data_IF_376465324382
#
_entry.id   IF_376465324382
#
_cell.length_a   1.000
_cell.length_b   1.000
_cell.length_c   1.000
_cell.angle_alpha   90.00
_cell.angle_beta   90.00
_cell.angle_gamma   90.00
#
_symmetry.space_group_name_H-M   'P 1'
#
loop_
_entity.id
_entity.type
_entity.pdbx_description
1 polymer ?
#
# COMPACT_ATOMS: atom_id res chain seq x y z
N UNK A 1 -26.81 -4.12 -58.35
CA UNK A 1 -25.93 -3.49 -57.06
C UNK A 1 -26.73 -3.08 -56.38
N UNK A 2 -28.25 -2.16 -56.85
CA UNK A 2 -29.31 -1.72 -55.76
C UNK A 2 -29.76 -2.37 -54.73
N UNK A 3 -29.59 -3.89 -54.76
CA UNK A 3 -30.25 -4.51 -53.46
C UNK A 3 -28.88 -4.94 -52.58
N UNK A 4 -27.48 -4.83 -53.04
CA UNK A 4 -26.88 -5.03 -52.13
C UNK A 4 -26.21 -3.45 -51.08
N UNK A 5 -26.88 -2.90 -51.80
CA UNK A 5 -26.62 -1.40 -51.00
C UNK A 5 -27.74 -1.30 -49.97
N UNK A 6 -28.64 -1.63 -50.32
CA UNK A 6 -30.28 -1.86 -49.56
C UNK A 6 -30.06 -2.60 -48.32
N UNK A 7 -29.20 -4.18 -48.16
CA UNK A 7 -28.80 -4.77 -47.12
C UNK A 7 -28.03 -4.38 -46.65
N UNK A 8 -26.48 -3.58 -46.91
CA UNK A 8 -25.81 -3.33 -46.05
C UNK A 8 -26.21 -1.39 -45.26
N UNK A 9 -26.75 -0.45 -45.69
CA UNK A 9 -27.29 -0.08 -45.36
C UNK A 9 -28.78 -0.14 -44.31
N UNK A 10 -29.75 -1.49 -44.36
CA UNK A 10 -30.37 -2.22 -43.14
C UNK A 10 -29.52 -2.98 -42.08
N UNK A 11 -28.44 -3.42 -42.30
CA UNK A 11 -27.49 -4.16 -41.33
C UNK A 11 -26.86 -2.93 -40.71
N UNK A 12 -26.22 -1.68 -41.06
CA UNK A 12 -26.01 -0.03 -40.26
C UNK A 12 -26.94 0.43 -39.64
N UNK A 13 -27.75 0.27 -39.96
CA UNK A 13 -29.63 0.86 -39.06
C UNK A 13 -29.61 0.05 -38.16
N UNK A 14 -29.46 -1.50 -37.91
CA UNK A 14 -29.61 -2.34 -37.12
C UNK A 14 -28.55 -2.39 -36.07
N UNK A 15 -27.63 -2.06 -36.55
CA UNK A 15 -26.60 -1.63 -35.70
C UNK A 15 -26.48 -0.30 -35.10
N UNK A 16 -27.12 0.48 -35.38
CA UNK A 16 -26.85 2.01 -35.13
C UNK A 16 -28.06 1.80 -34.03
N UNK A 17 -29.72 1.11 -34.10
CA UNK A 17 -30.52 0.89 -33.08
C UNK A 17 -30.57 0.35 -32.32
N UNK A 18 -29.50 -0.93 -32.13
CA UNK A 18 -29.13 -1.66 -30.92
C UNK A 18 -27.68 -1.11 -30.28
N UNK A 19 -27.45 -0.21 -30.87
CA UNK A 19 -26.37 0.79 -30.55
C UNK A 19 -27.05 1.62 -29.61
N UNK A 20 -28.10 2.85 -30.14
CA UNK A 20 -28.92 3.45 -29.45
C UNK A 20 -30.02 2.85 -28.28
N UNK A 21 -29.80 1.66 -28.14
CA UNK A 21 -30.97 1.21 -27.32
C UNK A 21 -29.79 0.77 -25.62
N UNK A 22 -29.02 0.62 -26.50
CA UNK A 22 -27.89 -0.15 -25.35
C UNK A 22 -27.92 1.19 -24.38
N UNK A 23 -27.64 2.22 -25.27
CA UNK A 23 -27.27 4.15 -24.57
C UNK A 23 -28.46 4.06 -23.90
N UNK A 24 -29.97 4.66 -24.32
CA UNK A 24 -30.87 4.67 -23.57
C UNK A 24 -31.37 3.33 -22.47
N UNK A 25 -31.25 2.33 -22.73
CA UNK A 25 -31.27 1.58 -21.37
C UNK A 25 -30.34 1.64 -20.57
N UNK A 26 -29.18 2.17 -20.88
CA UNK A 26 -27.86 2.33 -20.12
C UNK A 26 -28.20 3.97 -19.14
N UNK A 27 -28.26 4.81 -19.54
CA UNK A 27 -28.99 6.26 -19.48
C UNK A 27 -30.74 6.05 -18.25
N UNK A 28 -31.17 4.87 -18.62
CA UNK A 28 -32.41 5.02 -17.50
C UNK A 28 -32.30 3.93 -16.42
N UNK A 29 -31.21 3.70 -16.11
CA UNK A 29 -30.72 2.31 -14.89
C UNK A 29 -30.24 3.60 -13.73
N UNK A 30 -31.50 4.34 -12.68
CA UNK A 30 -30.93 4.50 -11.27
C UNK A 30 -29.68 4.25 -11.00
N UNK A 31 -28.77 5.06 -11.23
CA UNK A 31 -27.21 4.91 -10.71
C UNK A 31 -27.35 5.13 -9.34
N UNK A 32 -27.16 4.66 -8.02
CA UNK A 32 -27.14 4.99 -6.74
C UNK A 32 -26.02 4.28 -6.25
N UNK A 33 -26.05 4.49 -4.71
CA UNK A 33 -24.96 3.61 -3.63
C UNK A 33 -25.77 2.41 -3.35
N UNK A 34 -25.08 1.32 -3.22
CA UNK A 34 -26.16 0.51 -3.00
C UNK A 34 -25.69 -0.19 -1.35
N UNK A 35 -26.89 -0.39 -0.89
CA UNK A 35 -26.97 -0.18 0.69
C UNK A 35 -27.64 -1.44 1.26
N UNK A 36 -26.87 -2.50 0.04
CA UNK A 36 -27.04 -3.96 0.91
C UNK A 36 -26.61 -4.22 2.32
N UNK A 37 -27.14 -4.44 3.03
CA UNK A 37 -27.18 -4.94 4.71
C UNK A 37 -26.63 -6.47 5.03
N UNK A 38 -26.24 -7.23 4.20
CA UNK A 38 -26.00 -8.46 4.23
C UNK A 38 -24.70 -8.82 4.73
N UNK A 39 -24.01 -8.35 5.56
CA UNK A 39 -23.10 -8.12 5.92
C UNK A 39 -22.50 -9.11 6.45
N UNK A 40 -21.63 -9.68 6.32
CA UNK A 40 -20.31 -11.27 6.52
C UNK A 40 -20.49 -10.93 8.49
N UNK A 41 -20.94 -11.85 8.80
CA UNK A 41 -21.26 -12.41 10.63
C UNK A 41 -19.54 -12.27 10.78
N UNK A 42 -19.15 -11.44 11.78
CA UNK A 42 -18.15 -11.57 12.49
C UNK A 42 -17.23 -13.28 12.57
N UNK A 43 -18.21 -14.18 12.79
CA UNK A 43 -18.31 -15.20 12.75
C UNK A 43 -17.82 -15.97 11.50
N UNK A 44 -16.51 -16.53 10.97
CA UNK A 44 -16.58 -16.83 9.67
C UNK A 44 -17.62 -18.30 8.94
N UNK A 45 -18.27 -17.71 8.93
CA UNK A 45 -19.46 -18.72 8.30
C UNK A 45 -18.94 -18.90 6.80
N UNK A 46 -18.43 -20.01 6.25
CA UNK A 46 -18.42 -20.53 5.35
C UNK A 46 -16.34 -20.86 4.96
N UNK A 47 -15.44 -20.58 5.81
CA UNK A 47 -14.72 -21.42 5.69
C UNK A 47 -15.05 -23.03 5.40
N UNK A 48 -15.57 -23.70 4.67
CA UNK A 48 -15.60 -24.93 4.58
C UNK A 48 -14.34 -25.79 4.85
N UNK A 49 -14.56 -26.44 6.02
CA UNK A 49 -13.50 -27.11 6.18
C UNK A 49 -13.93 -28.67 5.81
N UNK A 50 -13.11 -29.64 5.17
CA UNK A 50 -12.71 -30.91 4.39
C UNK A 50 -11.25 -31.14 3.88
N UNK A 51 -10.91 -32.25 4.63
CA UNK A 51 -9.62 -32.88 4.54
C UNK A 51 -9.29 -34.11 3.97
N UNK A 52 -8.26 -34.56 3.20
CA UNK A 52 -8.33 -35.93 2.50
C UNK A 52 -7.41 -36.73 3.47
N UNK A 53 -7.53 -37.78 4.23
CA UNK A 53 -6.78 -39.33 4.83
C UNK A 53 -6.76 -40.05 3.55
N UNK A 54 -5.67 -40.19 3.01
CA UNK A 54 -5.40 -41.65 2.63
C UNK A 54 -5.42 -42.65 3.55
N UNK A 55 -6.07 -43.79 2.91
CA UNK A 55 -6.75 -45.09 4.13
C UNK A 55 -8.15 -44.97 4.20
N UNK A 56 -9.29 -44.92 4.03
CA UNK A 56 -10.80 -45.80 4.06
C UNK A 56 -10.99 -45.05 5.98
N UNK A 57 -10.99 -43.73 5.48
CA UNK A 57 -11.71 -42.84 6.69
C UNK A 57 -12.33 -41.79 6.04
N UNK A 58 -13.83 -41.68 6.23
CA UNK A 58 -14.48 -40.29 6.21
C UNK A 58 -13.97 -39.27 7.28
N UNK A 59 -13.19 -38.09 6.71
CA UNK A 59 -12.78 -36.88 7.00
C UNK A 59 -13.71 -35.90 6.14
N UNK A 60 -14.03 -34.90 7.41
CA UNK A 60 -14.72 -33.67 7.28
C UNK A 60 -13.84 -32.13 7.86
N UNK A 61 -12.43 -31.82 7.26
CA UNK A 61 -11.55 -30.46 7.67
C UNK A 61 -10.77 -29.63 7.32
N UNK A 62 -10.66 -28.80 6.67
CA UNK A 62 -10.11 -27.60 5.52
C UNK A 62 -9.00 -27.05 6.16
N UNK A 63 -8.36 -27.75 6.36
CA UNK A 63 -6.46 -27.04 6.72
C UNK A 63 -5.55 -28.72 7.20
N UNK A 64 -5.11 -28.92 6.26
CA UNK A 64 -3.98 -29.91 5.68
C UNK A 64 -2.41 -29.24 6.62
N UNK A 65 -2.39 -29.67 8.02
CA UNK A 65 -0.84 -29.47 8.27
C UNK A 65 -0.09 -30.42 8.50
N UNK A 66 0.95 -30.30 7.23
CA UNK A 66 1.42 -31.89 6.58
C UNK A 66 2.92 -31.91 7.82
N UNK A 67 3.22 -32.22 8.81
CA UNK A 67 3.66 -32.51 9.76
C UNK A 67 4.90 -31.82 10.14
N UNK A 68 4.56 -30.53 11.28
CA UNK A 68 5.68 -29.76 11.82
C UNK A 68 6.49 -30.38 12.49
N UNK A 69 7.85 -30.63 12.02
CA UNK A 69 9.10 -30.94 12.35
C UNK A 69 10.45 -30.18 11.23
N UNK A 70 11.13 -28.73 11.54
CA UNK A 70 11.87 -28.21 11.57
C UNK A 70 11.76 -26.76 10.46
N UNK A 71 12.15 -25.49 10.90
CA UNK A 71 11.76 -24.59 10.62
C UNK A 71 13.17 -24.27 8.91
N UNK A 72 13.11 -23.90 8.20
CA UNK A 72 13.55 -23.33 7.24
C UNK A 72 15.20 -23.08 7.28
N UNK A 73 15.65 -22.75 6.26
CA UNK A 73 17.04 -21.73 5.86
C UNK A 73 16.66 -20.64 6.11
N UNK A 74 17.61 -19.78 7.18
CA UNK A 74 17.26 -18.19 7.94
C UNK A 74 17.47 -17.51 6.67
N UNK A 75 18.31 -17.79 5.26
CA UNK A 75 18.58 -17.29 4.20
C UNK A 75 17.84 -18.04 2.53
N UNK A 76 16.45 -17.69 2.49
CA UNK A 76 15.84 -18.53 1.40
C UNK A 76 16.78 -18.66 0.07
N UNK A 77 16.84 -19.45 -0.95
CA UNK A 77 16.91 -19.38 -2.25
C UNK A 77 16.42 -17.91 -3.51
N UNK A 78 16.70 -17.42 -3.95
CA UNK A 78 16.08 -16.77 -5.17
C UNK A 78 14.92 -16.99 -5.27
N UNK A 79 13.98 -16.16 -5.64
CA UNK A 79 12.64 -16.09 -5.64
C UNK A 79 12.37 -17.04 -6.72
N UNK A 80 13.08 -16.58 -8.10
CA UNK A 80 12.76 -17.20 -9.62
C UNK A 80 13.04 -19.12 -9.19
N UNK A 81 14.03 -19.32 -8.82
CA UNK A 81 14.46 -21.10 -8.57
C UNK A 81 13.16 -21.32 -7.76
N UNK A 82 12.75 -20.85 -6.36
CA UNK A 82 11.75 -21.39 -5.62
C UNK A 82 10.07 -21.28 -6.55
N UNK A 83 10.04 -20.18 -7.36
CA UNK A 83 9.10 -20.34 -7.90
C UNK A 83 8.79 -21.72 -8.91
N UNK A 84 9.81 -21.76 -9.43
CA UNK A 84 9.80 -23.08 -10.36
C UNK A 84 9.84 -24.64 -9.58
N UNK A 85 10.00 -24.58 -8.54
CA UNK A 85 9.99 -25.77 -7.33
C UNK A 85 8.67 -25.97 -6.49
N UNK A 86 8.24 -24.44 -6.43
CA UNK A 86 6.68 -24.64 -6.39
C UNK A 86 5.49 -25.31 -7.50
N UNK A 87 5.99 -24.73 -8.97
CA UNK A 87 5.35 -25.20 -9.74
C UNK A 87 4.89 -26.44 -9.69
N UNK A 88 5.91 -27.27 -10.02
CA UNK A 88 6.64 -28.78 -9.95
C UNK A 88 5.92 -28.93 -8.99
N UNK A 89 6.18 -28.40 -7.75
CA UNK A 89 5.16 -29.81 -6.64
C UNK A 89 3.20 -29.11 -6.69
N UNK A 90 3.30 -27.98 -7.29
CA UNK A 90 1.60 -27.96 -7.46
C UNK A 90 1.33 -28.66 -8.61
N UNK A 91 2.10 -29.08 -9.25
CA UNK A 91 1.43 -30.38 -10.50
C UNK A 91 1.29 -31.27 -10.01
N UNK A 92 2.36 -31.63 -9.30
CA UNK A 92 2.40 -33.25 -8.03
C UNK A 92 1.14 -33.37 -7.45
N UNK A 93 0.64 -32.23 -6.99
CA UNK A 93 -0.55 -32.25 -6.14
C UNK A 93 -1.58 -31.95 -7.48
N UNK A 94 -2.95 -33.05 -6.37
CA UNK A 94 -4.05 -33.03 -7.56
C UNK A 94 -4.64 -31.81 -7.72
N UNK A 95 -3.93 -30.62 -7.72
CA UNK A 95 -5.09 -29.52 -7.49
C UNK A 95 -5.45 -28.90 -8.51
N UNK A 96 -6.25 -27.85 -9.19
CA UNK A 96 -6.73 -27.41 -10.66
C UNK A 96 -5.78 -26.62 -11.23
N UNK A 97 -5.35 -27.40 -12.50
CA UNK A 97 -4.64 -26.73 -13.15
C UNK A 97 -4.77 -25.41 -13.90
N UNK A 98 -6.19 -24.65 -13.80
CA UNK A 98 -6.10 -23.55 -14.45
C UNK A 98 -6.14 -22.78 -13.61
N UNK A 99 -5.45 -23.09 -12.19
CA UNK A 99 -5.58 -21.75 -11.11
C UNK A 99 -3.95 -21.43 -11.52
N UNK A 100 -3.70 -20.01 -11.64
CA UNK A 100 -2.57 -19.53 -11.73
C UNK A 100 -1.45 -19.13 -10.86
N UNK A 101 -0.17 -18.94 -10.57
CA UNK A 101 0.76 -18.70 -9.76
C UNK A 101 0.24 -17.17 -9.65
N UNK A 102 -0.15 -16.59 -8.47
CA UNK A 102 -0.31 -14.69 -8.37
C UNK A 102 0.44 -14.05 -7.43
N UNK A 103 0.85 -14.91 -6.08
CA UNK A 103 1.37 -14.36 -5.10
C UNK A 103 2.59 -15.70 -4.89
N UNK A 104 4.03 -15.04 -4.45
CA UNK A 104 4.79 -15.60 -3.72
C UNK A 104 5.96 -14.72 -3.14
N UNK A 105 6.28 -15.16 -1.88
CA UNK A 105 6.77 -14.04 -0.73
C UNK A 105 7.25 -15.54 0.47
N UNK A 106 8.85 -14.87 1.13
CA UNK A 106 9.03 -15.57 1.94
C UNK A 106 8.80 -15.19 3.32
N UNK A 107 8.14 -16.14 4.26
CA UNK A 107 7.86 -15.69 5.32
C UNK A 107 9.48 -16.10 6.24
N UNK A 108 9.77 -14.62 7.18
CA UNK A 108 11.13 -14.89 7.52
C UNK A 108 10.79 -15.54 9.28
N UNK A 109 9.94 -15.26 9.83
CA UNK A 109 9.19 -15.74 10.74
C UNK A 109 8.92 -16.95 10.77
N UNK A 110 8.49 -17.93 9.99
CA UNK A 110 7.87 -19.34 10.04
C UNK A 110 9.27 -19.80 8.93
N UNK A 111 9.78 -19.29 8.40
CA UNK A 111 11.17 -19.61 7.31
C UNK A 111 10.74 -20.36 6.16
N UNK A 112 8.86 -20.16 5.26
CA UNK A 112 8.90 -21.05 4.72
C UNK A 112 8.12 -19.79 3.29
N UNK A 113 8.37 -20.27 2.25
CA UNK A 113 7.72 -19.33 1.33
C UNK A 113 6.05 -19.69 1.13
N UNK A 114 5.32 -18.49 1.41
CA UNK A 114 3.96 -18.61 0.83
C UNK A 114 3.36 -18.71 -0.40
N UNK A 115 2.51 -19.08 -1.10
CA UNK A 115 2.68 -18.66 -2.31
C UNK A 115 0.87 -18.90 -3.03
N UNK A 116 0.24 -18.21 -3.42
CA UNK A 116 -1.16 -18.27 -4.04
C UNK A 116 -1.21 -18.66 -5.44
N UNK A 117 -1.96 -19.69 -5.98
CA UNK A 117 -2.54 -20.34 -7.18
C UNK A 117 -4.25 -19.71 -6.63
N UNK A 118 -4.45 -18.57 -7.97
CA UNK A 118 -6.14 -18.19 -7.61
C UNK A 118 -6.39 -18.14 -9.29
N UNK A 119 -7.85 -18.75 -9.62
CA UNK A 119 -9.09 -18.39 -10.46
C UNK A 119 -8.55 -17.19 -11.42
N UNK A 120 -8.03 -17.66 -12.54
CA UNK A 120 -7.75 -16.05 -13.93
C UNK A 120 -8.94 -16.67 -15.01
N UNK A 121 -9.87 -15.87 -14.89
CA UNK A 121 -11.03 -15.71 -16.11
C UNK A 121 -11.48 -13.91 -16.56
N UNK A 122 -10.96 -13.76 -18.33
CA UNK A 122 -11.10 -13.44 -18.73
C UNK A 122 -10.00 -11.76 -17.89
N UNK A 123 -8.56 -12.98 -18.03
CA UNK A 123 -7.57 -11.69 -17.76
C UNK A 123 -8.04 -11.10 -16.09
N UNK A 124 -9.01 -11.26 -15.19
CA UNK A 124 -9.17 -10.53 -14.11
C UNK A 124 -9.20 -11.71 -13.39
N UNK A 125 -8.01 -11.44 -11.87
CA UNK A 125 -7.89 -12.85 -11.00
C UNK A 125 -8.98 -12.59 -9.99
N UNK A 126 -9.57 -13.66 -9.65
CA UNK A 126 -10.74 -14.40 -8.67
C UNK A 126 -9.67 -14.47 -7.55
N UNK A 127 -9.89 -13.92 -6.52
CA UNK A 127 -8.94 -13.73 -5.42
C UNK A 127 -9.71 -14.35 -4.31
N UNK A 128 -10.74 -14.86 -4.70
CA UNK A 128 -11.60 -15.50 -3.78
C UNK A 128 -12.06 -16.91 -4.11
N UNK A 129 -11.26 -17.57 -5.02
CA UNK A 129 -11.54 -19.04 -5.42
C UNK A 129 -9.98 -19.26 -5.94
N UNK A 130 -9.21 -20.07 -5.12
CA UNK A 130 -7.39 -20.65 -5.25
C UNK A 130 -7.47 -21.45 -4.50
N UNK A 131 -6.20 -21.52 -4.19
CA UNK A 131 -5.50 -22.07 -3.13
C UNK A 131 -4.28 -21.52 -2.48
N UNK A 132 -3.86 -21.36 -0.99
CA UNK A 132 -3.10 -20.35 -0.75
C UNK A 132 -2.40 -21.71 -0.36
N UNK A 133 -0.94 -21.46 -0.17
CA UNK A 133 0.03 -22.87 -0.09
C UNK A 133 0.99 -22.27 0.47
N UNK A 134 1.90 -23.31 1.69
CA UNK A 134 3.48 -22.67 1.69
C UNK A 134 4.60 -23.93 1.69
N UNK A 135 5.50 -23.59 0.93
CA UNK A 135 6.65 -24.76 1.00
C UNK A 135 7.81 -24.18 1.77
N UNK A 136 8.42 -25.48 1.95
CA UNK A 136 9.83 -25.50 2.86
C UNK A 136 10.96 -26.16 1.72
N UNK A 137 11.83 -24.79 1.82
CA UNK A 137 12.90 -25.29 1.00
C UNK A 137 13.87 -26.42 1.49
N UNK A 138 13.58 -26.89 2.83
CA UNK A 138 14.24 -27.94 3.47
C UNK A 138 13.79 -29.01 3.42
N UNK A 139 12.46 -28.92 3.53
CA UNK A 139 11.82 -30.60 3.06
C UNK A 139 11.31 -30.54 1.69
N UNK A 140 11.81 -29.29 0.77
CA UNK A 140 11.63 -29.72 -0.74
C UNK A 140 9.99 -29.85 -0.77
N UNK A 141 9.03 -29.47 -0.18
CA UNK A 141 7.77 -30.02 -0.90
C UNK A 141 7.23 -28.64 -0.32
N UNK A 142 5.71 -29.29 -0.22
CA UNK A 142 3.97 -27.98 0.25
C UNK A 142 3.83 -28.59 1.61
N UNK A 143 4.18 -27.80 2.73
CA UNK A 143 4.29 -28.44 3.76
C UNK A 143 2.72 -27.91 4.29
N UNK A 144 2.04 -26.85 3.92
CA UNK A 144 0.59 -26.28 4.50
C UNK A 144 -0.06 -25.87 3.17
N UNK A 145 -1.55 -26.38 2.96
CA UNK A 145 -2.11 -25.83 2.09
C UNK A 145 -3.35 -25.27 2.75
N UNK A 146 -4.46 -24.23 1.88
CA UNK A 146 -5.37 -23.91 2.17
C UNK A 146 -6.23 -23.62 0.87
N UNK A 147 -7.40 -24.44 0.90
CA UNK A 147 -8.42 -23.96 -0.51
C UNK A 147 -9.53 -23.23 -0.16
N UNK A 148 -9.93 -22.12 -1.29
CA UNK A 148 -10.38 -21.11 -0.63
C UNK A 148 -11.87 -21.20 -2.57
N UNK A 149 -12.99 -21.45 -2.11
CA UNK A 149 -14.15 -21.06 -3.27
C UNK A 149 -15.16 -20.72 -2.89
N UNK A 150 -15.43 -19.68 -3.02
CA UNK A 150 -16.20 -18.74 -2.73
C UNK A 150 -16.74 -18.12 -4.02
N UNK A 151 -18.29 -18.36 -4.22
CA UNK A 151 -19.22 -18.24 -5.32
C UNK A 151 -19.14 -16.56 -6.13
N UNK A 152 -18.78 -16.54 -7.10
CA UNK A 152 -19.03 -15.32 -7.47
C UNK A 152 -20.57 -14.71 -7.97
N UNK A 153 -21.45 -14.01 -7.56
CA UNK A 153 -22.51 -13.90 -7.92
C UNK A 153 -22.16 -13.63 -9.56
N UNK A 154 -23.16 -14.49 -10.45
CA UNK A 154 -23.08 -14.69 -11.89
C UNK A 154 -23.77 -13.03 -12.24
N UNK A 155 -22.88 -12.21 -13.39
CA UNK A 155 -23.46 -11.10 -13.99
C UNK A 155 -24.28 -11.59 -15.46
N UNK A 156 -25.29 -11.15 -15.49
CA UNK A 156 -25.74 -10.81 -16.81
C UNK A 156 -25.24 -10.26 -18.39
N UNK A 157 -24.35 -9.24 -17.62
CA UNK A 157 -24.54 -7.78 -18.64
C UNK A 157 -23.05 -7.22 -18.14
N UNK A 158 -22.15 -6.72 -18.70
CA UNK A 158 -21.12 -6.10 -18.05
C UNK A 158 -21.52 -4.64 -18.83
N UNK A 159 -21.44 -3.82 -18.04
CA UNK A 159 -21.01 -2.68 -18.28
C UNK A 159 -19.86 -2.00 -18.61
N UNK A 160 -19.56 -1.08 -20.07
CA UNK A 160 -18.40 -0.72 -20.34
C UNK A 160 -16.98 0.17 -19.40
N UNK A 161 -16.26 0.81 -19.76
CA UNK A 161 -15.89 2.37 -19.88
C UNK A 161 -16.46 3.69 -20.48
N UNK A 162 -17.09 3.39 -21.59
CA UNK A 162 -17.60 4.40 -22.37
C UNK A 162 -19.28 4.84 -21.33
N UNK A 163 -19.32 3.64 -20.54
CA UNK A 163 -20.88 4.08 -19.66
C UNK A 163 -20.57 5.04 -18.62
N UNK A 164 -19.34 4.45 -18.05
CA UNK A 164 -18.60 5.01 -16.90
C UNK A 164 -18.69 6.46 -17.80
N UNK A 165 -17.54 6.56 -18.57
CA UNK A 165 -17.19 8.13 -19.08
C UNK A 165 -19.12 9.30 -19.03
N UNK A 166 -19.91 8.07 -19.98
CA UNK A 166 -21.28 9.40 -19.79
C UNK A 166 -21.77 9.35 -18.71
N UNK A 167 -21.38 8.59 -17.45
CA UNK A 167 -22.52 9.11 -16.00
C UNK A 167 -21.17 9.45 -14.86
N UNK A 168 -20.51 9.79 -15.14
CA UNK A 168 -19.03 10.45 -14.64
C UNK A 168 -19.17 11.38 -13.31
N UNK A 169 -20.16 12.47 -14.21
CA UNK A 169 -21.04 13.42 -13.15
C UNK A 169 -22.01 13.36 -12.38
N UNK A 170 -22.97 12.16 -12.39
CA UNK A 170 -23.74 11.65 -11.82
C UNK A 170 -22.68 10.66 -10.26
N UNK A 171 -21.47 10.06 -10.62
CA UNK A 171 -21.38 9.58 -9.89
C UNK A 171 -20.42 10.44 -8.38
N UNK A 172 -19.87 11.33 -9.56
CA UNK A 172 -19.11 12.64 -8.61
C UNK A 172 -20.20 13.07 -7.49
N UNK A 173 -21.40 13.39 -8.10
CA UNK A 173 -22.60 14.26 -7.20
C UNK A 173 -22.59 13.17 -5.96
N UNK A 174 -22.98 11.74 -6.50
CA UNK A 174 -23.78 10.98 -5.69
C UNK A 174 -22.48 10.68 -4.17
N UNK A 175 -21.04 10.62 -4.70
CA UNK A 175 -20.00 10.83 -3.80
C UNK A 175 -19.77 11.84 -2.60
N UNK A 176 -20.38 12.99 -3.58
CA UNK A 176 -20.33 14.57 -2.70
C UNK A 176 -21.49 14.41 -1.82
N UNK A 177 -22.65 13.96 -2.25
CA UNK A 177 -23.82 13.54 -0.84
C UNK A 177 -22.88 13.09 -0.09
N UNK A 178 -22.73 12.23 -0.07
CA UNK A 178 -22.53 11.04 0.93
C UNK A 178 -21.55 11.85 1.52
N UNK A 179 -20.31 12.01 1.11
CA UNK A 179 -19.38 12.39 1.75
C UNK A 179 -18.81 14.08 1.34
N UNK A 180 -19.47 14.78 2.47
CA UNK A 180 -19.14 16.45 2.23
C UNK A 180 -18.04 16.78 2.54
N UNK A 181 -16.87 15.96 2.64
CA UNK A 181 -15.89 16.29 2.79
C UNK A 181 -15.01 16.07 1.25
N UNK A 182 -15.92 15.79 0.57
CA UNK A 182 -15.74 15.62 -1.03
C UNK A 182 -15.91 16.99 -2.06
N UNK A 183 -16.71 17.62 -1.08
CA UNK A 183 -17.38 18.93 -2.23
C UNK A 183 -16.45 19.94 -2.46
N UNK A 184 -15.93 20.04 -1.33
CA UNK A 184 -14.86 21.19 -2.16
C UNK A 184 -13.25 20.82 -2.62
N UNK A 185 -13.09 19.46 -3.06
CA UNK A 185 -12.41 18.54 -3.37
C UNK A 185 -12.42 18.67 -5.01
N UNK A 186 -11.35 18.83 -6.28
CA UNK A 186 -11.41 18.91 -7.29
C UNK A 186 -11.57 17.42 -7.39
N UNK A 187 -12.24 16.66 -7.92
CA UNK A 187 -12.43 15.13 -8.09
C UNK A 187 -12.71 14.79 -9.19
N UNK A 188 -12.23 13.59 -9.85
CA UNK A 188 -12.10 13.42 -11.59
C UNK A 188 -12.09 11.46 -11.15
N UNK A 189 -12.79 11.02 -11.82
CA UNK A 189 -12.91 9.59 -12.00
C UNK A 189 -11.67 9.22 -13.29
N UNK A 190 -10.73 8.81 -12.92
CA UNK A 190 -9.67 7.96 -13.41
C UNK A 190 -10.25 6.60 -14.32
N UNK A 191 -11.37 7.20 -15.23
CA UNK A 191 -11.68 5.54 -15.87
C UNK A 191 -11.16 5.06 -17.16
N UNK A 192 -10.24 6.07 -17.99
CA UNK A 192 -8.95 5.54 -18.84
C UNK A 192 -8.21 4.05 -17.98
N UNK A 193 -7.68 4.54 -16.84
CA UNK A 193 -7.09 3.50 -15.93
C UNK A 193 -7.96 2.52 -15.34
N UNK A 194 -9.45 2.43 -15.14
CA UNK A 194 -10.20 1.57 -14.21
C UNK A 194 -9.58 0.42 -14.66
N UNK A 195 -10.09 -0.38 -14.04
CA UNK A 195 -9.86 -2.29 -13.94
C UNK A 195 -11.22 -2.99 -13.31
N UNK A 196 -11.15 -3.79 -13.73
CA UNK A 196 -12.36 -5.45 -13.59
C UNK A 196 -11.73 -5.92 -12.45
N UNK A 197 -12.18 -6.24 -10.96
CA UNK A 197 -12.05 -6.72 -10.16
C UNK A 197 -13.05 -7.12 -9.40
N UNK A 198 -12.71 -8.63 -8.74
CA UNK A 198 -13.94 -9.01 -8.09
C UNK A 198 -13.83 -8.82 -6.40
N UNK A 199 -14.48 -7.99 -5.96
CA UNK A 199 -14.71 -7.50 -4.76
C UNK A 199 -15.72 -8.01 -3.99
N UNK A 200 -15.59 -7.77 -2.57
CA UNK A 200 -17.02 -8.00 -1.59
C UNK A 200 -17.21 -6.15 -1.53
N UNK A 201 -18.44 -6.19 -1.64
CA UNK A 201 -19.26 -5.17 -1.26
C UNK A 201 -19.04 -4.21 0.08
N UNK A 202 -18.58 -3.04 0.11
CA UNK A 202 -18.62 -2.51 1.65
C UNK A 202 -19.00 -0.95 1.88
N UNK A 203 -19.11 -0.43 2.92
CA UNK A 203 -19.93 0.16 3.73
C UNK A 203 -18.98 1.54 3.67
N UNK A 204 -17.67 1.59 2.86
CA UNK A 204 -17.11 2.63 2.55
C UNK A 204 -17.61 4.31 2.11
N UNK A 205 -18.29 3.72 0.94
CA UNK A 205 -19.03 4.88 0.33
C UNK A 205 -20.20 5.22 0.86
N UNK A 206 -20.95 4.71 1.93
CA UNK A 206 -22.09 4.88 2.90
C UNK A 206 -21.73 5.83 3.91
N UNK A 207 -22.31 7.08 4.46
CA UNK A 207 -22.63 7.81 5.49
C UNK A 207 -23.40 7.32 6.79
N UNK A 208 -24.36 6.53 6.18
CA UNK A 208 -25.28 5.83 7.00
C UNK A 208 -24.67 4.91 8.08
N UNK A 209 -23.89 4.45 7.86
CA UNK A 209 -22.93 3.25 8.66
C UNK A 209 -21.44 4.51 9.29
N UNK A 210 -21.15 4.28 9.97
CA UNK A 210 -19.32 4.62 10.48
C UNK A 210 -18.53 3.46 10.67
N UNK A 211 -18.37 2.59 10.39
CA UNK A 211 -17.59 1.21 10.52
C UNK A 211 -17.57 1.13 9.08
N UNK A 212 -16.70 0.27 8.66
CA UNK A 212 -16.32 -0.29 7.11
C UNK A 212 -16.92 -1.89 7.51
N UNK A 213 -18.01 -2.08 6.90
CA UNK A 213 -18.16 -3.73 7.10
C UNK A 213 -18.29 -4.37 5.45
N UNK A 214 -18.02 -5.17 5.52
CA UNK A 214 -18.08 -6.30 3.89
C UNK A 214 -19.85 -6.78 3.85
N UNK A 215 -20.27 -7.05 2.60
CA UNK A 215 -21.66 -7.74 2.54
C UNK A 215 -20.99 -8.77 1.73
N UNK A 216 -22.15 -9.76 2.38
CA UNK A 216 -21.27 -11.15 2.33
C UNK A 216 -21.89 -11.53 0.68
N UNK A 217 -21.47 -11.21 -0.07
CA UNK A 217 -21.31 -11.17 -1.28
C UNK A 217 -20.17 -10.97 -2.25
N UNK A 218 -19.86 -12.15 -3.49
CA UNK A 218 -18.88 -11.09 -4.10
C UNK A 218 -19.27 -10.89 -5.93
N UNK A 219 -18.81 -9.82 -6.04
CA UNK A 219 -19.47 -9.01 -7.38
C UNK A 219 -18.01 -8.87 -8.33
N UNK A 220 -18.60 -8.99 -9.69
CA UNK A 220 -17.49 -7.89 -10.56
C UNK A 220 -17.86 -6.90 -10.40
N UNK A 221 -16.80 -6.18 -10.15
CA UNK A 221 -16.54 -4.76 -10.28
C UNK A 221 -15.56 -3.78 -11.08
N UNK A 222 -16.08 -2.62 -11.80
CA UNK A 222 -14.77 -1.23 -12.33
C UNK A 222 -14.29 -0.91 -10.35
N UNK A 223 -12.94 -0.97 -10.74
CA UNK A 223 -12.17 -0.61 -9.94
C UNK A 223 -11.85 0.84 -10.33
N UNK A 224 -12.19 2.23 -9.96
CA UNK A 224 -12.05 3.68 -10.45
C UNK A 224 -11.50 4.30 -9.57
N UNK A 225 -10.11 5.40 -9.75
CA UNK A 225 -9.49 5.90 -8.76
C UNK A 225 -10.00 7.39 -9.22
N UNK A 226 -10.67 8.54 -7.85
CA UNK A 226 -11.37 9.57 -7.77
C UNK A 226 -10.07 10.67 -7.23
N UNK A 227 -9.42 10.07 -6.41
CA UNK A 227 -8.57 11.21 -5.68
C UNK A 227 -7.15 10.10 -5.79
N UNK A 228 -5.94 10.41 -6.20
CA UNK A 228 -4.57 9.66 -6.24
C UNK A 228 -5.16 8.29 -4.75
N UNK A 229 -4.93 7.21 -4.91
CA UNK A 229 -4.39 6.37 -4.29
C UNK A 229 -5.90 5.69 -3.66
N UNK A 230 -7.20 6.81 -3.58
CA UNK A 230 -8.45 6.30 -3.09
C UNK A 230 -9.03 5.72 -4.42
N UNK A 231 -10.22 4.69 -4.55
CA UNK A 231 -10.88 4.59 -5.52
C UNK A 231 -12.36 3.77 -5.22
N UNK A 232 -13.60 4.51 -5.64
CA UNK A 232 -15.01 3.86 -5.86
C UNK A 232 -14.65 2.20 -6.38
N UNK A 233 -15.56 1.46 -5.45
CA UNK A 233 -16.01 0.46 -6.25
C UNK A 233 -17.59 0.63 -6.98
N UNK A 234 -17.68 0.06 -8.50
CA UNK A 234 -18.86 0.50 -9.45
C UNK A 234 -18.79 -0.90 -10.24
N UNK A 235 -20.01 -1.47 -9.61
CA UNK A 235 -20.77 -2.70 -9.88
C UNK A 235 -20.96 -3.40 -11.51
N UNK A 236 -20.19 -4.06 -12.38
CA UNK A 236 -20.03 -3.89 -13.38
C UNK A 236 -21.31 -4.66 -13.94
N UNK A 237 -22.43 -5.03 -13.40
CA UNK A 237 -23.86 -5.50 -13.80
C UNK A 237 -24.63 -4.50 -13.93
N UNK A 238 -24.85 -3.42 -12.82
CA UNK A 238 -25.40 -2.05 -12.95
C UNK A 238 -25.36 -0.99 -12.68
N UNK A 239 -23.83 -0.76 -12.20
CA UNK A 239 -23.32 0.46 -12.33
C UNK A 239 -23.43 1.73 -11.07
N UNK A 240 -24.48 0.49 -10.19
CA UNK A 240 -24.05 1.47 -8.72
C UNK A 240 -22.83 1.16 -8.24
N UNK A 241 -22.56 2.49 -7.09
CA UNK A 241 -21.07 2.16 -5.76
C UNK A 241 -21.42 1.22 -5.40
N UNK A 242 -20.56 0.67 -5.15
CA UNK A 242 -20.96 -0.88 -3.97
C UNK A 242 -20.13 -0.91 -2.90
N UNK A 243 -19.11 0.62 -3.02
CA UNK A 243 -18.25 0.74 -1.87
C UNK A 243 -16.97 1.22 -2.52
N UNK A 244 -16.15 1.20 -1.66
CA UNK A 244 -14.40 1.65 -2.44
C UNK A 244 -13.55 1.15 -1.65
N UNK A 245 -12.06 1.80 -1.41
CA UNK A 245 -11.18 1.36 -1.02
C UNK A 245 -10.20 2.46 -1.14
N UNK A 246 -8.91 2.41 -0.52
CA UNK A 246 -7.58 3.06 -0.73
C UNK A 246 -6.41 2.18 -0.21
N UNK A 247 -5.72 2.52 -1.05
CA UNK A 247 -3.94 1.96 -1.00
C UNK A 247 -3.63 2.35 0.50
N UNK A 248 -3.12 1.54 1.67
CA UNK A 248 -2.32 1.35 2.29
C UNK A 248 -0.88 1.84 1.94
N UNK A 249 -0.14 3.19 2.08
CA UNK A 249 1.24 3.48 1.54
C UNK A 249 1.52 4.44 2.69
N UNK A 250 3.18 3.95 3.06
CA UNK A 250 3.87 4.87 4.04
C UNK A 250 4.04 5.99 3.13
N UNK A 251 4.41 7.10 3.55
CA UNK A 251 4.43 8.13 2.90
C UNK A 251 5.61 8.98 3.77
N UNK A 252 6.78 9.72 3.27
CA UNK A 252 7.83 10.13 3.42
C UNK A 252 7.95 11.78 3.07
N UNK A 253 8.04 12.66 4.06
CA UNK A 253 8.78 14.03 3.84
C UNK A 253 9.76 14.17 3.94
N UNK A 254 10.72 14.99 2.98
CA UNK A 254 12.23 15.41 3.01
C UNK A 254 12.15 16.85 3.17
N UNK A 255 11.97 18.01 4.11
CA UNK A 255 11.93 18.98 3.99
C UNK A 255 13.26 20.32 4.56
N UNK A 256 13.74 21.37 3.72
CA UNK A 256 14.65 21.65 4.89
C UNK A 256 14.37 23.52 4.48
N UNK A 257 14.72 24.45 5.62
CA UNK A 257 14.38 25.90 5.85
C UNK A 257 14.98 26.54 4.70
N UNK A 258 16.13 25.89 4.25
CA UNK A 258 16.93 26.49 2.84
C UNK A 258 17.92 27.65 3.76
N UNK A 259 17.97 27.84 5.34
CA UNK A 259 19.16 28.79 5.40
C UNK A 259 20.50 28.49 5.39
N UNK A 260 20.72 27.52 5.10
CA UNK A 260 22.32 26.93 4.96
C UNK A 260 22.60 28.04 3.38
N UNK A 261 24.42 28.19 3.71
CA UNK A 261 24.94 29.26 2.38
C UNK A 261 24.71 27.64 1.46
N UNK A 262 24.77 28.59 -0.11
CA UNK A 262 24.78 27.99 -0.74
C UNK A 262 23.90 26.66 -1.65
N UNK A 263 22.64 27.09 -0.94
CA UNK A 263 21.83 25.89 -0.95
C UNK A 263 22.14 24.60 -0.94
N UNK A 264 22.88 23.84 0.37
CA UNK A 264 23.66 22.83 0.19
C UNK A 264 22.57 21.65 0.63
N UNK A 265 21.06 22.74 2.00
CA UNK A 265 20.08 21.70 2.11
C UNK A 265 18.77 21.29 0.93
N UNK A 266 19.18 21.87 -0.02
CA UNK A 266 18.76 21.31 -1.17
C UNK A 266 18.77 19.69 -1.59
N UNK A 267 20.56 19.84 -2.13
CA UNK A 267 20.71 18.71 -2.43
C UNK A 267 20.08 16.87 -1.55
N UNK A 268 20.90 17.47 -0.25
CA UNK A 268 20.06 16.75 0.99
C UNK A 268 18.58 16.34 1.23
N UNK A 269 17.95 17.02 0.97
CA UNK A 269 16.57 16.89 0.77
C UNK A 269 15.85 16.13 -0.19
N UNK A 270 16.56 16.00 -1.82
CA UNK A 270 16.17 15.90 -2.73
C UNK A 270 16.78 13.97 -2.70
N UNK A 271 18.05 13.97 -2.23
CA UNK A 271 18.97 12.77 -1.99
C UNK A 271 17.99 11.74 -1.43
N UNK A 272 17.46 12.43 0.29
CA UNK A 272 16.59 11.81 0.96
C UNK A 272 15.59 11.53 0.73
N UNK A 273 14.91 12.09 -0.47
CA UNK A 273 13.25 11.96 -1.15
C UNK A 273 13.68 10.57 -2.21
N UNK A 274 15.08 10.63 -2.90
CA UNK A 274 15.19 9.75 -3.22
C UNK A 274 15.48 8.52 -2.71
N UNK A 275 15.96 8.64 -1.64
CA UNK A 275 15.90 7.46 -0.91
C UNK A 275 15.03 6.96 -0.05
N UNK A 276 13.82 7.85 0.51
CA UNK A 276 12.79 6.59 0.78
C UNK A 276 11.98 6.39 -0.58
N UNK A 277 12.08 7.17 -1.54
CA UNK A 277 11.45 6.28 -2.89
C UNK A 277 11.92 5.29 -3.21
N UNK A 278 13.57 5.18 -2.94
CA UNK A 278 14.19 3.00 -3.11
C UNK A 278 13.47 2.57 -1.64
N UNK A 279 13.31 3.25 -1.11
CA UNK A 279 12.73 2.24 0.57
C UNK A 279 11.71 1.84 0.52
N UNK A 280 10.38 2.31 -0.46
CA UNK A 280 9.10 2.23 -0.37
C UNK A 280 8.22 3.30 -0.20
N UNK A 281 8.38 4.10 0.26
CA UNK A 281 8.15 5.08 0.34
C UNK A 281 7.14 6.20 -0.54
N UNK A 282 5.85 6.30 -0.40
CA UNK A 282 5.40 7.30 -1.49
C UNK A 282 6.13 8.88 -0.85
N UNK A 283 7.02 9.57 -1.66
CA UNK A 283 8.05 10.60 -1.08
C UNK A 283 7.40 11.86 -1.54
N UNK A 284 7.33 12.71 -0.53
CA UNK A 284 7.56 14.52 -1.12
C UNK A 284 8.71 14.86 -0.37
N UNK A 285 8.97 15.97 -1.47
CA UNK A 285 9.96 17.46 -1.09
C UNK A 285 9.66 18.59 -1.08
N UNK A 286 10.07 18.90 0.16
CA UNK A 286 9.74 20.52 0.19
C UNK A 286 11.10 21.32 0.55
N UNK A 287 11.86 21.59 -0.72
CA UNK A 287 13.17 22.26 -0.72
C UNK A 287 12.95 23.35 -0.27
N UNK A 288 13.57 23.92 0.68
CA UNK A 288 13.77 25.35 1.11
C UNK A 288 11.77 25.69 1.89
N UNK A 289 11.20 25.09 2.03
CA UNK A 289 9.48 25.11 2.36
C UNK A 289 9.52 24.50 3.42
N UNK A 290 10.18 24.76 4.46
CA UNK A 290 10.07 23.83 5.90
C UNK A 290 9.57 24.77 6.44
N UNK A 291 7.91 25.12 6.27
CA UNK A 291 7.70 26.27 7.18
C UNK A 291 6.66 25.58 8.20
N UNK A 292 6.51 26.32 9.28
CA UNK A 292 5.62 26.18 10.23
C UNK A 292 3.99 25.27 9.57
N UNK A 293 3.55 26.12 8.75
CA UNK A 293 2.58 25.37 8.12
C UNK A 293 2.71 23.76 7.29
N UNK A 294 3.75 23.63 6.85
CA UNK A 294 3.85 22.64 6.13
C UNK A 294 4.51 21.28 7.20
N UNK A 295 5.16 21.96 8.16
CA UNK A 295 5.71 20.69 9.08
C UNK A 295 4.66 20.72 9.91
N UNK A 296 3.31 21.36 10.31
CA UNK A 296 2.05 21.24 11.29
C UNK A 296 1.21 20.43 10.42
N UNK A 297 1.05 20.41 9.22
CA UNK A 297 -0.05 19.61 8.69
C UNK A 297 0.64 18.51 8.68
N UNK A 298 2.19 17.95 8.05
CA UNK A 298 3.19 16.69 8.55
C UNK A 298 2.98 15.88 9.38
N UNK A 299 3.13 16.69 10.46
CA UNK A 299 3.55 16.29 11.94
C UNK A 299 1.94 15.61 12.30
N UNK A 300 0.49 16.42 11.89
CA UNK A 300 -0.19 16.54 13.05
C UNK A 300 -1.49 15.85 11.95
N UNK A 301 -1.26 15.63 10.34
CA UNK A 301 -2.15 15.12 9.58
C UNK A 301 -3.07 13.97 10.26
N UNK A 302 -2.10 13.27 10.46
CA UNK A 302 -2.03 11.75 10.57
C UNK A 302 -2.42 10.94 9.49
N UNK A 303 -2.39 9.69 9.88
CA UNK A 303 -2.37 8.48 8.97
C UNK A 303 -1.70 7.96 8.02
N UNK A 304 -1.09 8.14 6.83
CA UNK A 304 0.41 7.61 6.38
C UNK A 304 1.74 7.82 6.57
N UNK A 305 1.70 8.79 7.12
CA UNK A 305 3.17 9.77 7.57
C UNK A 305 4.04 8.36 8.51
N UNK A 306 4.94 8.12 8.14
CA UNK A 306 5.69 7.36 8.51
C UNK A 306 7.39 7.51 8.27
N UNK A 307 7.42 8.49 7.33
CA UNK A 307 9.11 8.92 7.86
C UNK A 307 9.00 10.21 7.21
N UNK A 308 10.34 10.96 8.06
CA UNK A 308 10.33 12.23 7.64
C UNK A 308 11.73 12.53 8.31
N UNK A 309 12.42 13.66 6.93
CA UNK A 309 13.91 13.60 6.99
C UNK A 309 12.96 15.20 7.16
N UNK A 310 14.28 16.26 8.01
CA UNK A 310 14.04 17.59 8.10
C UNK A 310 16.03 18.14 8.41
N UNK A 311 15.87 19.25 7.37
CA UNK A 311 17.46 19.87 7.41
C UNK A 311 17.51 21.26 7.90
N UNK A 312 17.51 21.44 9.10
CA UNK A 312 17.85 23.04 9.01
C UNK A 312 18.25 23.12 10.18
N UNK A 313 18.41 24.05 11.35
CA UNK A 313 18.57 24.61 13.16
C UNK A 313 17.99 23.68 13.71
N UNK A 314 18.66 23.41 14.49
CA UNK A 314 18.15 22.92 16.16
C UNK A 314 18.98 23.04 17.23
N UNK A 315 19.01 22.80 18.43
CA UNK A 315 19.42 23.01 19.50
C UNK A 315 19.01 21.94 20.42
N UNK A 316 19.60 21.72 21.82
CA UNK A 316 19.08 21.43 22.98
C UNK A 316 18.95 21.96 24.44
N UNK A 317 18.06 22.54 24.30
CA UNK A 317 17.90 23.61 25.72
C UNK A 317 16.79 22.72 26.60
N UNK A 318 16.62 23.37 28.10
CA UNK A 318 16.10 22.86 29.46
C UNK A 318 15.46 21.35 29.05
N UNK A 319 17.05 20.47 28.58
CA UNK A 319 16.49 18.95 28.43
C UNK A 319 16.37 18.44 27.38
N UNK A 320 15.71 19.01 26.76
CA UNK A 320 14.78 18.51 25.37
C UNK A 320 15.51 19.03 24.05
N UNK A 321 15.85 18.12 23.28
CA UNK A 321 16.58 18.31 21.29
C UNK A 321 15.20 18.92 21.09
N UNK A 322 15.41 19.99 20.04
CA UNK A 322 14.31 20.70 18.99
C UNK A 322 14.82 20.74 17.74
N UNK A 323 14.25 21.43 17.24
CA UNK A 323 14.46 21.88 15.70
C UNK A 323 13.29 23.15 15.60
N UNK A 324 14.11 23.87 14.47
CA UNK A 324 13.30 25.19 14.39
C UNK A 324 13.06 25.05 12.49
N UNK A 325 12.15 25.52 12.48
CA UNK A 325 11.42 25.63 11.27
C UNK A 325 11.87 26.58 10.41
N UNK A 326 11.67 26.94 8.93
CA UNK A 326 11.81 28.20 8.36
C UNK A 326 11.70 29.77 8.87
N UNK A 327 10.03 29.88 9.93
CA UNK A 327 9.66 31.05 10.10
C UNK A 327 9.95 30.91 11.64
N UNK A 328 11.37 30.17 11.78
CA UNK A 328 12.02 30.48 13.73
C UNK A 328 10.66 29.83 14.56
N UNK A 329 9.78 29.25 14.57
CA UNK A 329 9.22 28.17 15.02
C UNK A 329 10.20 27.10 15.86
N UNK A 330 10.41 26.62 17.39
CA UNK A 330 11.06 25.86 17.75
C UNK A 330 9.77 24.78 17.64
N UNK A 331 10.62 23.71 17.06
CA UNK A 331 9.84 22.11 17.27
C UNK A 331 9.80 21.08 18.42
N UNK A 332 9.16 21.10 19.59
CA UNK A 332 9.44 20.87 20.95
C UNK A 332 9.15 19.71 21.04
N UNK A 333 9.54 18.45 21.67
CA UNK A 333 8.69 16.64 22.02
C UNK A 333 7.73 16.54 21.95
N UNK A 334 6.51 18.09 22.94
CA UNK A 334 4.98 18.12 22.66
C UNK A 334 4.72 18.10 21.74
N UNK A 335 4.90 18.88 20.31
CA UNK A 335 4.74 19.35 19.63
C UNK A 335 4.28 17.60 18.03
N UNK A 336 5.10 17.01 18.79
CA UNK A 336 5.38 15.73 17.85
C UNK A 336 4.08 14.87 18.00
N UNK A 337 3.66 14.65 16.86
CA UNK A 337 2.53 13.61 16.83
C UNK A 337 2.64 12.28 16.09
N UNK A 338 1.65 11.35 15.95
CA UNK A 338 2.08 9.96 15.24
C UNK A 338 2.71 8.96 15.82
N UNK A 339 3.25 7.82 14.65
CA UNK A 339 4.07 6.82 15.05
C UNK A 339 4.30 6.53 13.90
N UNK A 340 6.15 7.23 13.94
CA UNK A 340 7.32 6.98 12.65
C UNK A 340 7.78 5.85 12.89
N UNK A 341 8.37 5.59 11.33
CA UNK A 341 9.01 4.86 11.04
C UNK A 341 10.94 4.98 10.91
N UNK A 342 10.60 6.02 10.12
CA UNK A 342 11.91 6.54 9.91
C UNK A 342 12.04 8.15 9.96
N UNK A 343 12.90 8.61 11.00
CA UNK A 343 13.17 9.97 11.13
C UNK A 343 14.27 10.57 11.16
N UNK A 344 14.95 11.15 10.60
CA UNK A 344 16.39 11.75 10.64
C UNK A 344 16.03 13.33 10.55
N UNK A 345 16.46 14.06 11.82
CA UNK A 345 16.74 15.11 11.99
C UNK A 345 17.82 15.57 11.58
N UNK A 346 18.21 16.37 10.89
CA UNK A 346 19.32 17.10 10.11
C UNK A 346 19.42 18.10 10.97
N UNK A 347 19.89 18.53 12.23
CA UNK A 347 19.80 19.96 12.93
C UNK A 347 20.93 19.87 13.78
N UNK A 348 21.28 20.90 14.51
CA UNK A 348 22.64 20.74 15.48
C UNK A 348 21.88 20.25 16.87
N UNK A 349 22.26 19.25 17.41
CA UNK A 349 22.05 18.54 18.75
C UNK A 349 20.57 18.04 18.77
N UNK A 350 19.89 17.54 17.61
CA UNK A 350 18.83 17.15 17.41
C UNK A 350 18.59 15.51 18.48
N UNK A 351 19.68 14.99 18.32
CA UNK A 351 20.04 13.38 19.27
C UNK A 351 21.04 13.67 20.48
N UNK A 352 21.17 15.37 20.56
CA UNK A 352 21.81 14.86 22.57
C UNK A 352 21.37 14.18 23.61
N UNK A 353 20.28 13.96 23.29
CA UNK A 353 19.63 12.95 23.88
C UNK A 353 18.19 12.77 23.53
N UNK A 354 17.40 11.87 24.19
CA UNK A 354 16.15 10.25 23.19
C UNK A 354 14.70 11.39 23.52
N UNK A 355 14.73 12.77 23.78
CA UNK A 355 13.66 13.52 23.76
C UNK A 355 12.67 13.44 22.80
N UNK A 356 13.39 14.03 21.31
CA UNK A 356 12.85 14.07 20.48
C UNK A 356 12.44 12.22 19.37
N UNK A 357 13.41 11.45 19.79
CA UNK A 357 13.84 9.97 19.00
C UNK A 357 12.10 9.21 20.28
N UNK A 358 11.81 9.52 21.11
CA UNK A 358 10.47 9.36 22.47
C UNK A 358 9.27 10.06 21.88
N UNK A 359 9.49 11.24 21.19
CA UNK A 359 8.45 11.88 21.22
C UNK A 359 7.89 11.29 19.78
N UNK A 360 8.21 10.90 18.43
CA UNK A 360 8.59 9.99 17.29
C UNK A 360 7.89 8.46 17.39
N UNK A 361 8.00 8.23 19.01
CA UNK A 361 7.23 7.01 19.01
C UNK A 361 8.50 5.97 18.63
N UNK A 362 9.64 6.45 18.95
CA UNK A 362 10.75 5.45 18.10
C UNK A 362 11.74 5.43 19.54
N UNK A 363 12.09 4.13 20.06
CA UNK A 363 12.85 3.60 20.97
C UNK A 363 13.72 2.77 21.43
N UNK A 364 14.78 2.56 21.85
CA UNK A 364 16.00 1.37 21.71
C UNK A 364 15.41 0.36 21.58
N UNK A 365 15.81 -0.44 20.48
CA UNK A 365 15.00 -1.62 20.17
C UNK A 365 14.27 -1.80 19.42
N UNK A 366 13.03 -0.55 19.22
CA UNK A 366 12.19 -0.36 18.51
C UNK A 366 12.09 -1.21 17.10
N UNK A 367 11.48 -2.26 16.86
CA UNK A 367 10.81 -3.57 15.74
C UNK A 367 10.45 -2.62 14.44
N UNK A 368 11.64 -2.24 13.18
CA UNK A 368 11.48 -1.24 11.90
C UNK A 368 11.10 -0.22 12.55
N UNK A 369 11.50 0.50 13.04
CA UNK A 369 12.16 2.05 13.51
C UNK A 369 13.02 2.40 13.63
N UNK A 370 13.62 4.01 12.92
CA UNK A 370 15.21 3.92 12.90
C UNK A 370 14.76 5.55 13.21
N UNK A 371 15.60 6.54 14.49
CA UNK A 371 16.01 7.76 14.53
C UNK A 371 17.33 8.33 14.16
N UNK A 372 17.32 9.37 13.67
CA UNK A 372 18.93 9.61 13.27
C UNK A 372 18.83 11.43 13.48
N UNK A 373 20.29 11.81 14.11
CA UNK A 373 20.40 13.09 14.29
C UNK A 373 22.06 13.24 14.98
N UNK A 374 22.23 14.53 15.47
CA UNK A 374 23.41 15.04 15.81
C UNK A 374 23.17 14.79 17.10
N UNK A 375 24.22 14.56 17.54
CA UNK A 375 24.52 14.85 18.81
C UNK A 375 25.06 15.88 19.63
N UNK A 376 25.72 16.80 18.80
CA UNK A 376 26.39 18.15 19.26
C UNK A 376 26.02 19.31 18.07
N UNK A 377 26.29 20.24 17.92
CA UNK A 377 26.27 21.01 17.05
C UNK A 377 27.37 20.47 15.82
N UNK A 378 26.88 20.73 14.62
CA UNK A 378 27.54 19.94 13.39
C UNK A 378 28.09 20.90 12.38
N UNK A 379 28.91 21.29 11.07
CA UNK A 379 29.16 22.67 10.42
C UNK A 379 28.17 21.58 9.26
N UNK A 380 27.59 22.64 8.28
CA UNK A 380 26.63 22.20 7.36
C UNK A 380 27.48 21.73 6.22
N UNK A 381 28.62 21.62 6.28
CA UNK A 381 29.03 20.89 4.88
C UNK A 381 29.71 19.63 5.26
N UNK A 382 30.09 19.41 6.74
CA UNK A 382 30.52 17.68 6.84
C UNK A 382 28.60 17.21 7.23
N UNK A 383 27.77 17.88 7.84
CA UNK A 383 26.39 17.59 7.42
C UNK A 383 26.03 17.27 6.04
N UNK A 384 26.01 17.83 5.24
CA UNK A 384 25.67 17.84 3.69
C UNK A 384 26.64 16.41 2.78
N UNK A 385 27.77 16.45 3.02
CA UNK A 385 28.51 15.43 3.16
C UNK A 385 28.13 13.58 3.75
N UNK A 386 27.60 13.53 4.76
CA UNK A 386 27.10 12.65 5.42
C UNK A 386 26.24 12.02 4.69
N UNK A 387 25.46 13.35 4.80
CA UNK A 387 23.52 13.09 4.41
C UNK A 387 23.79 12.12 2.47
N UNK A 388 24.69 13.02 1.93
CA UNK A 388 24.56 12.51 0.67
C UNK A 388 25.26 11.17 0.28
N UNK A 389 26.27 10.78 1.47
CA UNK A 389 26.91 9.55 1.30
C UNK A 389 25.84 8.54 2.02
N UNK A 390 24.96 8.89 2.72
CA UNK A 390 24.17 8.23 3.64
C UNK A 390 22.90 7.54 2.66
N UNK A 391 22.42 8.96 2.04
CA UNK A 391 21.22 8.23 0.95
C UNK A 391 21.65 7.93 0.33
N UNK A 392 22.86 7.80 -0.66
CA UNK A 392 22.89 7.02 -1.96
C UNK A 392 23.65 5.65 -1.11
N UNK A 393 23.22 4.97 -0.19
CA UNK A 393 23.61 3.48 0.29
C UNK A 393 22.15 3.59 1.32
N UNK A 394 21.18 4.28 1.38
CA UNK A 394 20.01 3.58 2.00
C UNK A 394 19.63 2.62 1.54
N UNK A 395 18.92 1.27 2.46
CA UNK A 395 18.33 0.17 2.02
C UNK A 395 19.42 -0.50 1.26
N UNK A 396 20.77 -0.75 1.38
CA UNK A 396 21.76 -1.96 1.23
C UNK A 396 22.45 -2.36 2.65
N UNK A 397 22.45 -1.81 3.53
CA UNK A 397 22.72 -2.21 5.05
C UNK A 397 21.67 -1.67 6.30
N UNK A 398 21.88 -2.35 7.13
CA UNK A 398 20.79 -1.90 8.62
C UNK A 398 20.84 -0.22 8.34
N UNK A 399 20.42 0.19 8.59
CA UNK A 399 20.07 1.97 8.93
C UNK A 399 21.40 2.35 9.88
N UNK A 400 21.06 1.90 11.22
CA UNK A 400 22.29 1.85 12.15
C UNK A 400 23.50 2.04 11.42
N UNK A 401 24.09 0.54 10.76
CA UNK A 401 25.19 0.28 10.58
C UNK A 401 25.85 0.78 9.41
N UNK A 402 24.67 1.35 9.04
CA UNK A 402 25.30 2.75 7.24
C UNK A 402 25.67 4.25 7.79
N UNK A 403 24.59 4.09 8.84
CA UNK A 403 25.10 5.77 9.57
C UNK A 403 26.55 5.42 10.23
N UNK A 404 26.70 4.55 11.33
CA UNK A 404 27.77 4.30 11.66
C UNK A 404 28.94 4.76 10.73
N UNK A 405 29.22 3.48 9.73
CA UNK A 405 30.34 3.08 8.88
C UNK A 405 30.36 4.51 8.16
N UNK A 406 29.39 5.11 7.65
CA UNK A 406 29.87 6.54 6.85
C UNK A 406 30.60 7.83 8.10
N UNK A 407 29.90 7.51 9.26
CA UNK A 407 30.70 8.77 10.15
C UNK A 407 32.21 8.29 10.49
N UNK A 408 32.22 6.93 10.71
CA UNK A 408 33.64 6.61 10.88
C UNK A 408 34.37 6.42 9.55
N UNK A 409 33.90 6.62 8.42
CA UNK A 409 35.07 6.81 7.14
C UNK A 409 35.21 8.20 6.88
N UNK A 410 34.61 9.31 7.82
CA UNK A 410 34.58 10.73 7.48
C UNK A 410 35.66 11.51 8.07
N UNK A 411 36.28 12.06 7.65
CA UNK A 411 37.74 12.89 8.34
C UNK A 411 37.41 14.15 9.34
N UNK A 412 35.71 14.37 8.94
CA UNK A 412 35.07 15.81 9.31
C UNK A 412 34.49 14.92 10.45
N UNK A 413 34.31 15.68 11.74
CA UNK A 413 33.89 14.83 12.71
C UNK A 413 32.22 15.46 12.66
N UNK A 414 31.47 14.75 12.27
CA UNK A 414 29.87 13.91 12.22
C UNK A 414 29.48 12.98 13.71
N UNK A 415 28.80 13.57 14.47
CA UNK A 415 28.75 12.91 15.59
C UNK A 415 26.99 12.39 15.86
N UNK A 416 26.73 11.69 14.71
CA UNK A 416 25.64 11.06 14.50
C UNK A 416 24.86 10.00 15.17
N UNK A 417 23.88 10.01 15.97
CA UNK A 417 23.33 8.97 16.86
C UNK A 417 22.20 8.57 16.35
N UNK A 418 22.18 7.05 16.58
CA UNK A 418 20.78 6.52 16.01
C UNK A 418 19.95 5.68 17.71
N UNK A 419 18.74 5.62 17.79
CA UNK A 419 17.64 5.15 18.05
C UNK A 419 16.96 4.28 17.40
N UNK A 420 16.63 2.76 17.33
CA UNK A 420 15.85 2.28 16.53
C UNK A 420 16.00 0.61 16.74
N UNK A 421 15.10 -0.02 15.52
CA UNK A 421 15.78 -1.63 15.05
C UNK A 421 17.29 -1.11 14.66
N UNK A 422 18.32 -1.99 14.87
CA UNK A 422 19.63 -1.90 14.52
C UNK A 422 19.84 -3.51 13.18
N UNK A 423 18.96 -4.05 13.31
CA UNK A 423 18.37 -4.86 12.00
C UNK A 423 18.00 -4.75 10.66
N UNK A 424 16.78 -3.16 10.84
CA UNK A 424 16.22 -2.96 9.98
C UNK A 424 16.88 -2.05 8.37
N UNK A 425 16.83 -2.40 7.71
CA UNK A 425 17.16 -1.58 6.68
C UNK A 425 16.11 -0.48 5.89
N UNK A 426 15.19 -0.06 6.82
CA UNK A 426 14.48 1.56 6.26
C UNK A 426 13.47 1.00 5.64
N UNK A 427 13.15 -0.23 5.10
CA UNK A 427 11.95 -0.56 4.16
C UNK A 427 10.17 0.18 4.65
N UNK A 428 9.72 0.89 3.99
CA UNK A 428 8.13 0.99 4.21
C UNK A 428 7.55 -0.22 4.47
N UNK A 429 6.48 0.09 5.57
CA UNK A 429 5.42 -1.23 6.14
C UNK A 429 4.76 -1.64 4.67
#
# INVERSE_FOLDING_TARGET
MKNKIKFISLILAIILIATFSINVLANNTGITIDRNNNFEKDELENIVEREESLNNVKVNRVSARLNKRMQGPKKPSSKKIVEQKIKEAYEKMNFPKEYKLSYIDYDEDEQEWEAKFEEEKDGIKNIYKGIKLKYSELENKIVFYKKFNQEVTKTNQDITKDFLKQNEGKYIELMKKEFPKLREQNIKLDIENAKLEYVKPNTLMRNDIKEIKQVNKIVKAWRVEYIKNYYVYIDAQNGNIIGGNYYKYAEALSASTGQMRNNVDAKGTYDMANAFTRLGYRSFSRVNDATTYILRDWIWRGGPQYAFYFSGHGNARDGQCKFEDKNGYEWKPSDIKGNWDFVFIDACSSKANDTLANAFKIYNGSRRKAYLGWKVPVDQIPAARFTERFASRLGTKPVQGLAKEIAENMAEYVPIRFTGDRSWYGRAR
#
